data_IF_977557899087
#
_entry.id   IF_977557899087
#
_cell.length_a   1.000
_cell.length_b   1.000
_cell.length_c   1.000
_cell.angle_alpha   90.00
_cell.angle_beta   90.00
_cell.angle_gamma   90.00
#
_symmetry.space_group_name_H-M   'P 1'
#
loop_
_entity.id
_entity.type
_entity.pdbx_description
1 polymer ?
#
# COMPACT_ATOMS: atom_id res chain seq x y z
N UNK A 1 -4.70 28.28 -1.90
CA UNK A 1 -4.33 28.38 -3.21
C UNK A 1 -2.85 28.72 -3.38
N UNK A 2 -2.36 29.99 -2.45
CA UNK A 2 -0.87 29.99 -2.60
C UNK A 2 -0.07 28.90 -3.26
N UNK A 3 -0.15 27.86 -2.48
CA UNK A 3 1.38 26.99 -3.14
C UNK A 3 0.59 26.30 -4.19
N UNK A 4 -0.42 26.60 -4.60
CA UNK A 4 -0.49 25.81 -5.99
C UNK A 4 0.15 26.46 -7.33
N UNK A 5 -0.28 28.07 -7.16
CA UNK A 5 0.18 29.06 -8.05
C UNK A 5 1.34 28.82 -9.07
N UNK A 6 2.74 28.46 -8.30
CA UNK A 6 3.58 27.56 -8.97
C UNK A 6 3.56 26.61 -9.71
N UNK A 7 2.32 25.80 -9.40
CA UNK A 7 1.91 24.72 -10.80
C UNK A 7 1.30 25.29 -11.42
N UNK A 8 0.27 25.74 -11.20
CA UNK A 8 -1.18 26.38 -12.23
C UNK A 8 -0.43 27.70 -13.23
N UNK A 9 -0.08 28.33 -12.40
CA UNK A 9 0.09 29.92 -13.39
C UNK A 9 1.39 30.94 -12.09
N UNK A 10 2.46 30.02 -12.67
CA UNK A 10 3.84 30.45 -12.15
C UNK A 10 3.75 32.27 -11.75
N UNK A 11 3.67 32.91 -13.07
CA UNK A 11 3.63 34.31 -13.71
C UNK A 11 2.93 35.00 -12.66
N UNK A 12 1.87 34.01 -12.62
CA UNK A 12 0.53 35.03 -11.15
C UNK A 12 1.61 35.90 -9.48
N UNK A 13 3.03 35.60 -9.54
CA UNK A 13 3.95 35.33 -8.19
C UNK A 13 4.95 36.67 -8.71
N UNK A 14 5.51 36.84 -9.94
CA UNK A 14 6.37 37.83 -10.36
C UNK A 14 6.71 38.91 -10.09
N UNK A 15 5.55 39.28 -9.80
CA UNK A 15 5.16 40.65 -9.07
C UNK A 15 5.22 40.83 -7.56
N UNK A 16 5.99 39.99 -7.17
CA UNK A 16 6.19 39.62 -5.47
C UNK A 16 8.09 39.74 -5.50
N UNK A 17 8.50 39.67 -6.99
CA UNK A 17 10.30 39.84 -7.36
C UNK A 17 10.27 41.29 -7.41
N UNK A 18 9.40 42.02 -7.34
CA UNK A 18 9.93 43.89 -7.29
C UNK A 18 11.22 43.93 -6.02
N UNK A 19 12.59 44.28 -7.13
CA UNK A 19 13.42 44.74 -6.22
C UNK A 19 13.43 46.29 -5.78
N UNK A 20 13.58 46.56 -4.14
CA UNK A 20 13.88 48.00 -3.43
C UNK A 20 14.98 48.43 -4.97
N UNK A 21 14.87 49.66 -5.77
CA UNK A 21 15.55 50.51 -6.40
C UNK A 21 16.80 50.97 -6.06
N UNK A 22 16.82 51.54 -4.65
CA UNK A 22 17.50 52.10 -3.80
C UNK A 22 18.87 50.90 -3.11
N UNK A 23 18.09 49.61 -2.87
CA UNK A 23 18.81 48.54 -2.23
C UNK A 23 19.70 47.49 -3.22
N UNK A 24 18.80 47.02 -3.70
CA UNK A 24 19.03 46.15 -4.81
C UNK A 24 18.56 44.68 -3.74
N UNK A 25 17.54 44.80 -3.03
CA UNK A 25 17.38 44.11 -2.79
C UNK A 25 15.46 43.76 -2.63
N UNK A 26 14.96 42.34 -2.92
CA UNK A 26 13.74 42.09 -2.66
C UNK A 26 13.25 42.77 -1.05
N UNK A 27 12.05 43.10 -1.41
CA UNK A 27 10.94 43.35 -0.01
C UNK A 27 10.64 42.03 0.81
N UNK A 28 11.71 42.37 2.17
CA UNK A 28 11.58 41.13 3.11
C UNK A 28 10.31 40.92 3.41
N UNK A 29 8.91 41.43 3.58
CA UNK A 29 7.73 41.92 4.01
C UNK A 29 7.00 40.87 2.99
N UNK A 30 7.35 41.15 1.73
CA UNK A 30 6.53 40.08 0.89
C UNK A 30 6.96 38.00 0.77
N UNK A 31 8.24 38.24 1.73
CA UNK A 31 8.68 36.75 2.15
C UNK A 31 9.43 36.33 0.30
N UNK A 32 8.90 34.75 0.40
CA UNK A 32 9.21 34.11 -0.85
C UNK A 32 10.57 33.43 -0.99
N UNK A 33 10.67 32.70 -1.77
CA UNK A 33 12.02 31.91 -2.21
C UNK A 33 12.33 31.88 -4.09
N UNK A 34 13.56 31.88 -4.28
CA UNK A 34 13.54 31.97 -5.71
C UNK A 34 13.54 30.18 -5.70
N UNK A 35 13.13 29.68 -6.87
CA UNK A 35 13.61 28.07 -6.72
C UNK A 35 15.13 27.60 -7.70
N UNK A 36 15.27 26.45 -7.25
CA UNK A 36 17.03 26.32 -7.98
C UNK A 36 16.60 26.05 -9.33
N UNK A 37 15.63 25.07 -9.60
CA UNK A 37 15.07 24.47 -11.25
C UNK A 37 13.84 25.61 -11.29
N UNK A 38 13.32 25.88 -10.72
CA UNK A 38 11.93 26.65 -10.84
C UNK A 38 12.27 27.96 -11.04
N UNK A 39 11.96 28.62 -12.42
CA UNK A 39 12.20 30.20 -12.74
C UNK A 39 11.78 31.23 -12.38
N UNK A 40 10.44 30.36 -11.65
CA UNK A 40 8.96 31.81 -10.79
C UNK A 40 9.40 31.58 -9.22
N UNK A 41 8.58 32.78 -8.81
CA UNK A 41 8.58 32.84 -7.47
C UNK A 41 7.85 31.84 -6.32
N UNK A 42 8.25 31.03 -5.66
CA UNK A 42 8.06 30.15 -4.88
C UNK A 42 7.55 30.82 -2.95
N UNK A 43 5.98 30.93 -3.12
CA UNK A 43 5.84 31.31 -1.93
C UNK A 43 5.99 30.77 -0.62
N UNK A 44 6.15 31.62 0.57
CA UNK A 44 6.43 31.25 2.00
C UNK A 44 5.21 31.01 2.73
N UNK A 45 4.63 31.27 4.21
CA UNK A 45 4.27 31.40 4.98
C UNK A 45 4.25 32.89 5.23
N UNK A 46 5.16 33.78 5.10
CA UNK A 46 5.49 34.98 4.80
C UNK A 46 5.22 35.73 3.96
N UNK A 47 4.83 35.31 2.95
CA UNK A 47 4.01 35.30 1.37
C UNK A 47 2.55 35.06 1.57
N UNK A 48 2.13 34.05 2.36
CA UNK A 48 1.05 34.24 2.60
C UNK A 48 0.42 35.30 4.09
N UNK A 49 1.09 35.39 4.76
CA UNK A 49 0.80 36.58 5.99
C UNK A 49 0.69 37.69 4.96
N UNK A 50 1.97 38.62 4.62
CA UNK A 50 1.26 39.48 3.36
C UNK A 50 0.27 39.84 2.40
N UNK A 51 -0.11 38.55 2.14
CA UNK A 51 -1.31 38.76 1.02
C UNK A 51 -2.23 38.81 1.68
N UNK A 52 -2.52 37.96 3.51
CA UNK A 52 -4.00 38.20 3.70
C UNK A 52 -3.88 39.29 4.87
N UNK A 53 -2.79 39.63 5.14
CA UNK A 53 -2.84 40.63 6.99
C UNK A 53 -1.83 41.93 6.52
N UNK A 54 -1.44 42.04 5.40
CA UNK A 54 -0.40 43.30 5.35
C UNK A 54 0.80 43.44 6.38
N UNK A 55 0.97 44.93 6.75
CA UNK A 55 1.37 44.63 7.71
C UNK A 55 0.93 44.72 9.21
N UNK A 56 -0.13 43.98 9.47
CA UNK A 56 -0.91 44.22 11.03
C UNK A 56 -0.33 42.72 11.56
N UNK A 57 0.29 43.35 12.30
CA UNK A 57 1.06 42.54 13.39
C UNK A 57 0.12 41.26 13.77
N UNK A 58 -1.06 41.59 14.48
CA UNK A 58 -1.58 40.83 15.31
C UNK A 58 -2.26 39.43 13.96
N UNK A 59 -3.14 40.49 12.94
CA UNK A 59 -3.22 39.47 11.93
C UNK A 59 -2.51 38.58 11.01
N UNK A 60 -0.98 38.87 11.54
CA UNK A 60 -0.12 37.99 10.83
C UNK A 60 0.42 36.96 11.89
N UNK A 61 0.50 36.82 12.54
CA UNK A 61 0.20 36.29 14.21
C UNK A 61 -0.70 35.35 13.63
N UNK A 62 -2.40 35.41 13.49
CA UNK A 62 -3.36 34.53 13.11
C UNK A 62 -2.87 33.69 12.05
N UNK A 63 -2.38 34.10 11.12
CA UNK A 63 -1.91 33.63 9.60
C UNK A 63 -0.87 32.34 10.17
N UNK A 64 -0.12 32.78 10.63
CA UNK A 64 0.81 32.29 10.75
C UNK A 64 0.61 30.37 11.74
N UNK A 65 -0.53 30.63 12.44
CA UNK A 65 -0.97 29.62 13.12
C UNK A 65 -1.25 28.54 11.91
N UNK A 66 -1.99 29.28 10.92
CA UNK A 66 -2.40 28.19 9.73
C UNK A 66 -1.27 27.19 9.35
N UNK A 67 -0.37 27.39 10.17
CA UNK A 67 1.14 26.67 9.05
C UNK A 67 1.62 26.11 10.21
N UNK A 68 1.25 26.15 11.32
CA UNK A 68 1.91 24.92 12.40
C UNK A 68 1.64 23.69 12.29
N UNK A 69 2.07 22.79 12.95
CA UNK A 69 2.45 21.42 12.76
C UNK A 69 1.13 20.84 12.73
N UNK A 70 -0.02 21.36 13.78
CA UNK A 70 -1.22 20.44 13.69
C UNK A 70 -2.40 21.04 12.85
N UNK A 71 -2.11 22.29 12.21
CA UNK A 71 -3.10 22.78 11.09
C UNK A 71 -3.48 21.86 10.27
N UNK A 72 -4.38 22.01 9.80
CA UNK A 72 -5.16 20.79 9.14
C UNK A 72 -4.47 20.44 7.22
N UNK A 73 -3.88 21.61 6.97
CA UNK A 73 -3.72 21.36 5.97
C UNK A 73 -2.02 20.97 5.77
N UNK A 74 -1.49 20.69 6.74
CA UNK A 74 0.26 20.10 7.30
C UNK A 74 -0.36 19.15 7.80
N UNK A 75 -1.51 18.89 8.82
CA UNK A 75 -1.45 17.80 9.20
C UNK A 75 -1.95 16.54 8.38
N UNK A 76 -2.44 16.92 7.37
CA UNK A 76 -3.38 16.06 5.83
C UNK A 76 -2.50 15.67 4.62
N UNK A 77 -0.94 16.21 5.21
CA UNK A 77 0.14 16.14 4.57
C UNK A 77 -0.06 17.28 2.96
N UNK A 78 -0.94 17.83 3.07
CA UNK A 78 -1.44 18.65 1.33
C UNK A 78 -0.37 19.72 1.18
N UNK A 79 0.43 20.16 2.36
CA UNK A 79 1.20 21.47 2.19
C UNK A 79 2.44 21.13 3.32
N UNK A 80 3.55 21.28 2.59
CA UNK A 80 5.10 21.13 3.53
C UNK A 80 5.60 22.50 3.86
N UNK A 81 6.27 22.46 4.14
CA UNK A 81 7.63 23.93 4.60
C UNK A 81 8.65 23.01 4.53
N UNK A 82 9.56 23.40 3.18
CA UNK A 82 11.05 22.93 3.27
C UNK A 82 11.98 23.95 3.66
N UNK A 83 12.19 23.71 4.41
CA UNK A 83 13.40 24.00 5.94
C UNK A 83 14.92 23.53 5.89
N UNK A 84 15.62 23.92 4.56
CA UNK A 84 16.63 23.62 3.81
C UNK A 84 18.15 23.99 4.72
N UNK A 85 18.12 25.35 5.77
CA UNK A 85 19.11 25.83 6.84
C UNK A 85 18.62 25.68 7.83
N UNK A 86 19.48 25.60 8.93
CA UNK A 86 19.36 25.51 10.35
C UNK A 86 19.60 27.01 10.56
N UNK A 87 18.91 27.57 12.14
CA UNK A 87 19.25 28.92 12.27
C UNK A 87 17.89 30.21 11.19
N UNK A 88 17.47 29.63 10.41
CA UNK A 88 16.94 30.80 9.89
C UNK A 88 15.28 30.53 10.48
N UNK A 89 14.45 31.50 9.51
CA UNK A 89 13.06 31.25 10.21
C UNK A 89 11.99 30.22 9.13
N UNK A 90 11.83 29.57 10.13
CA UNK A 90 11.22 27.96 9.69
C UNK A 90 9.82 28.77 8.55
N UNK A 91 9.37 29.81 8.33
CA UNK A 91 8.30 30.27 7.55
C UNK A 91 8.58 30.91 6.70
N UNK A 92 9.74 31.75 6.47
CA UNK A 92 10.67 32.24 5.31
C UNK A 92 11.17 30.58 4.22
N UNK A 93 11.01 29.77 4.84
CA UNK A 93 11.15 28.78 3.74
C UNK A 93 10.03 28.21 2.80
N UNK A 94 9.99 27.52 1.96
CA UNK A 94 9.32 27.35 0.66
C UNK A 94 7.84 26.98 1.27
N UNK A 95 6.45 27.07 0.68
CA UNK A 95 5.84 26.75 1.05
C UNK A 95 5.14 25.78 -0.33
N UNK A 96 5.31 24.21 -0.19
CA UNK A 96 5.09 23.41 -1.18
C UNK A 96 3.89 22.87 -1.46
N UNK A 97 3.32 22.32 -2.11
CA UNK A 97 2.35 21.67 -2.12
C UNK A 97 2.41 20.38 -2.37
N UNK A 98 1.52 19.23 -1.93
CA UNK A 98 1.82 17.79 -2.11
C UNK A 98 0.76 17.54 -3.49
N UNK A 99 1.72 16.84 -4.11
CA UNK A 99 1.21 16.06 -5.34
C UNK A 99 -0.30 16.13 -5.41
N UNK A 100 -0.99 15.42 -4.44
CA UNK A 100 -2.45 14.81 -3.91
C UNK A 100 -3.27 16.47 -3.99
N UNK A 101 -2.78 17.74 -3.60
CA UNK A 101 -3.19 18.71 -3.74
C UNK A 101 -3.47 19.21 -5.11
N UNK A 102 -2.55 19.32 -5.93
CA UNK A 102 -2.31 19.59 -7.67
C UNK A 102 -3.12 18.60 -7.87
N UNK A 103 -3.11 17.36 -8.12
CA UNK A 103 -4.34 16.51 -8.53
C UNK A 103 -5.69 17.36 -8.16
N UNK A 104 -5.80 16.89 -7.01
CA UNK A 104 -7.34 17.43 -6.57
C UNK A 104 -8.04 18.61 -7.03
N UNK A 105 -7.22 20.13 -7.16
CA UNK A 105 -6.88 21.04 -7.38
C UNK A 105 -7.36 21.29 -8.81
N UNK A 106 -6.77 20.75 -9.67
CA UNK A 106 -6.61 20.69 -11.36
C UNK A 106 -7.46 19.44 -12.00
N UNK A 107 -7.74 18.27 -11.72
CA UNK A 107 -8.91 16.95 -12.71
C UNK A 107 -9.65 16.63 -11.16
N UNK A 108 -9.46 16.97 -9.94
CA UNK A 108 -10.60 16.72 -8.99
C UNK A 108 -10.92 15.19 -8.21
N UNK A 109 -9.58 14.47 -8.87
CA UNK A 109 -9.48 13.01 -8.50
C UNK A 109 -8.33 13.27 -7.15
N UNK A 110 -8.13 12.49 -6.38
CA UNK A 110 -7.46 12.32 -5.46
C UNK A 110 -6.14 11.35 -6.03
N UNK A 111 -4.98 12.05 -5.74
CA UNK A 111 -3.64 11.52 -6.26
C UNK A 111 -3.39 10.39 -5.79
N UNK A 112 -3.25 8.91 -6.74
CA UNK A 112 -2.93 7.52 -6.11
C UNK A 112 -1.52 7.58 -6.51
N UNK A 113 -0.55 7.98 -5.94
CA UNK A 113 1.15 7.41 -5.80
C UNK A 113 0.86 5.56 -6.32
N UNK A 114 1.90 5.52 -7.14
CA UNK A 114 2.53 4.22 -7.49
C UNK A 114 4.16 4.18 -7.27
N UNK A 115 4.53 2.80 -7.35
CA UNK A 115 5.90 2.52 -6.81
C UNK A 115 6.61 3.06 -7.37
N UNK A 116 7.77 3.50 -6.59
CA UNK A 116 8.64 5.07 -6.99
C UNK A 116 9.61 5.41 -5.84
N UNK A 117 10.61 5.79 -6.41
CA UNK A 117 12.30 6.05 -5.36
C UNK A 117 11.39 6.81 -3.99
N UNK A 118 10.71 7.24 -3.78
CA UNK A 118 10.18 7.80 -2.77
C UNK A 118 8.72 7.05 -1.83
N UNK A 119 8.59 6.33 -2.59
CA UNK A 119 7.33 5.43 -2.39
C UNK A 119 7.42 4.20 -2.77
N UNK A 120 7.70 2.97 -1.74
CA UNK A 120 7.87 1.72 -1.65
C UNK A 120 6.58 0.81 -1.83
N UNK A 121 5.20 1.42 -2.48
CA UNK A 121 4.05 0.48 -2.27
C UNK A 121 3.58 0.60 -3.63
N UNK A 122 3.23 -0.25 -3.81
CA UNK A 122 2.21 -0.66 -5.19
C UNK A 122 0.97 -0.75 -5.11
N UNK A 123 0.28 -0.57 -5.83
CA UNK A 123 -1.08 -0.54 -5.43
C UNK A 123 -1.70 -1.57 -6.21
N UNK A 124 -2.36 -2.18 -5.55
CA UNK A 124 -2.87 -3.90 -6.00
C UNK A 124 -4.14 -3.93 -6.53
N UNK A 125 -4.66 -4.14 -7.10
CA UNK A 125 -6.19 -4.42 -8.00
C UNK A 125 -6.40 -5.80 -8.73
N UNK A 126 -7.68 -5.85 -8.84
CA UNK A 126 -7.74 -7.55 -9.38
C UNK A 126 -9.21 -6.92 -10.33
N UNK A 127 -9.48 -8.27 -11.27
CA UNK A 127 -11.11 -7.90 -11.90
C UNK A 127 -11.72 -8.86 -11.60
N UNK A 128 -11.56 -9.81 -10.73
CA UNK A 128 -12.23 -10.67 -10.16
C UNK A 128 -13.02 -10.98 -9.31
N UNK A 129 -14.08 -11.22 -9.00
CA UNK A 129 -15.31 -11.16 -7.34
C UNK A 129 -14.91 -12.31 -6.46
N UNK A 130 -15.90 -11.91 -5.45
CA UNK A 130 -15.93 -12.98 -4.38
C UNK A 130 -16.06 -14.37 -4.90
N UNK A 131 -16.71 -14.48 -6.29
CA UNK A 131 -17.17 -15.77 -6.38
C UNK A 131 -15.91 -16.29 -7.33
N UNK A 132 -15.08 -15.98 -8.01
CA UNK A 132 -13.80 -16.42 -8.51
C UNK A 132 -12.72 -16.67 -6.75
N UNK A 133 -12.95 -15.90 -6.17
CA UNK A 133 -12.00 -16.76 -4.95
C UNK A 133 -12.95 -17.75 -3.81
N UNK A 134 -12.19 -19.09 -4.06
CA UNK A 134 -12.58 -20.36 -3.54
C UNK A 134 -11.80 -20.13 -2.47
N UNK A 135 -12.49 -20.19 -0.63
CA UNK A 135 -12.02 -20.64 0.63
C UNK A 135 -12.85 -21.95 1.33
N UNK A 136 -11.56 -22.42 2.47
CA UNK A 136 -12.75 -23.16 3.20
C UNK A 136 -13.37 -22.37 4.14
N UNK A 137 -14.38 -22.80 4.86
CA UNK A 137 -15.60 -22.01 5.51
C UNK A 137 -15.15 -21.63 6.87
N UNK A 138 -13.88 -22.07 7.57
CA UNK A 138 -13.33 -21.57 8.52
C UNK A 138 -12.35 -20.13 8.20
N UNK A 139 -11.52 -20.40 6.74
CA UNK A 139 -11.24 -18.99 6.61
C UNK A 139 -12.02 -18.14 5.91
N UNK A 140 -12.66 -18.49 5.01
CA UNK A 140 -14.29 -17.26 4.90
C UNK A 140 -14.88 -16.65 5.99
N UNK A 141 -14.92 -17.22 7.03
CA UNK A 141 -15.55 -16.25 8.53
C UNK A 141 -14.74 -15.28 8.82
N UNK A 142 -13.05 -16.04 9.01
CA UNK A 142 -12.15 -14.80 9.51
C UNK A 142 -12.07 -13.78 8.80
N UNK A 143 -12.16 -14.16 7.32
CA UNK A 143 -11.88 -12.92 6.24
C UNK A 143 -13.09 -12.46 6.62
N UNK A 144 -14.79 -12.68 6.85
CA UNK A 144 -15.97 -11.90 7.11
C UNK A 144 -15.84 -11.16 8.08
N UNK A 145 -15.12 -11.74 9.33
CA UNK A 145 -14.85 -11.21 10.72
C UNK A 145 -14.02 -9.32 10.34
N UNK A 146 -13.10 -9.83 9.29
CA UNK A 146 -11.77 -8.70 9.20
C UNK A 146 -12.91 -7.91 8.11
N UNK A 147 -13.47 -8.05 6.85
CA UNK A 147 -14.59 -7.27 6.85
C UNK A 147 -15.79 -6.23 7.04
N UNK A 148 -16.77 -6.89 8.12
CA UNK A 148 -17.42 -6.47 9.27
C UNK A 148 -16.28 -5.56 9.96
N UNK A 149 -15.16 -5.66 10.31
CA UNK A 149 -14.15 -4.90 11.22
C UNK A 149 -14.27 -3.50 10.47
N UNK A 150 -13.49 -3.58 9.11
CA UNK A 150 -13.34 -2.39 8.39
C UNK A 150 -14.63 -1.62 7.93
N UNK A 151 -15.58 -2.14 7.59
CA UNK A 151 -17.04 -1.32 8.03
C UNK A 151 -17.64 -0.40 9.13
N UNK A 152 -17.24 -1.47 9.88
CA UNK A 152 -18.37 -0.90 10.90
C UNK A 152 -17.35 -0.34 12.53
N UNK A 153 -15.99 -1.10 12.28
CA UNK A 153 -15.36 -0.78 13.52
C UNK A 153 -15.47 0.89 14.18
N UNK A 154 -15.00 1.39 13.55
CA UNK A 154 -15.17 2.46 13.79
C UNK A 154 -16.37 3.25 14.66
N UNK A 155 -17.67 2.62 13.82
CA UNK A 155 -19.06 2.46 14.79
C UNK A 155 -19.03 2.38 16.40
N UNK A 156 -18.64 0.94 15.72
CA UNK A 156 -18.37 -0.18 17.17
C UNK A 156 -17.37 0.11 18.67
N UNK A 157 -16.53 0.58 17.73
CA UNK A 157 -15.53 1.34 18.97
C UNK A 157 -16.46 2.35 19.61
N UNK A 158 -16.76 3.26 19.29
CA UNK A 158 -17.80 4.70 19.60
C UNK A 158 -19.05 4.08 20.04
N UNK A 159 -20.31 3.46 19.89
CA UNK A 159 -21.32 3.36 20.12
C UNK A 159 -21.37 2.01 21.19
N UNK A 160 -20.03 0.86 21.60
CA UNK A 160 -19.91 0.47 22.76
C UNK A 160 -18.74 0.75 23.65
N UNK A 161 -18.47 1.98 23.40
CA UNK A 161 -17.80 2.93 24.19
C UNK A 161 -16.16 2.30 24.10
N UNK A 162 -15.66 1.84 23.65
CA UNK A 162 -14.23 -0.02 23.74
C UNK A 162 -13.20 1.00 23.01
N UNK A 163 -13.27 2.37 22.72
CA UNK A 163 -12.04 3.33 22.45
C UNK A 163 -10.81 3.48 23.78
N UNK A 164 -11.15 3.63 24.78
CA UNK A 164 -10.13 3.28 25.87
C UNK A 164 -9.97 2.16 26.14
N UNK A 165 -10.02 0.98 25.57
CA UNK A 165 -10.22 -0.34 26.10
C UNK A 165 -9.00 -0.79 24.88
N UNK A 166 -9.28 -0.14 23.36
CA UNK A 166 -8.83 -1.09 22.15
C UNK A 166 -7.87 0.47 21.20
N UNK A 167 -7.07 -0.39 20.67
CA UNK A 167 -6.32 0.66 19.81
C UNK A 167 -7.66 0.68 18.30
N UNK A 168 -6.89 1.75 18.10
CA UNK A 168 -7.93 2.03 16.99
C UNK A 168 -6.72 1.00 15.78
N UNK A 169 -7.42 0.36 14.64
CA UNK A 169 -7.21 -0.71 13.45
C UNK A 169 -7.41 -1.74 13.75
N UNK A 170 -7.13 -3.09 12.49
CA UNK A 170 -6.88 -4.29 12.51
C UNK A 170 -6.16 -4.20 11.76
N UNK A 171 -5.07 -5.71 12.31
CA UNK A 171 -4.31 -6.04 11.86
C UNK A 171 -4.08 -7.90 12.03
N UNK A 172 -3.86 -8.42 10.32
CA UNK A 172 -4.40 -9.74 10.69
C UNK A 172 -2.89 -10.33 9.45
N UNK A 173 -2.72 -11.34 9.98
CA UNK A 173 -1.52 -12.14 9.48
C UNK A 173 -2.42 -13.23 8.61
N UNK A 174 -2.25 -13.28 7.18
CA UNK A 174 -2.46 -14.47 6.24
C UNK A 174 -1.08 -15.44 6.04
N UNK A 175 -1.02 -16.46 6.28
CA UNK A 175 -0.27 -17.53 6.43
C UNK A 175 -0.89 -18.79 5.73
N UNK A 176 0.35 -18.94 4.83
CA UNK A 176 -0.22 -20.79 4.00
C UNK A 176 0.65 -20.87 2.33
N UNK A 177 0.54 -22.23 2.11
CA UNK A 177 1.29 -21.94 0.89
C UNK A 177 1.11 -20.77 -0.31
N UNK A 178 1.88 -20.89 -1.22
CA UNK A 178 1.91 -20.13 -2.08
C UNK A 178 0.70 -20.43 -3.26
N UNK A 179 0.24 -19.19 -3.17
CA UNK A 179 -0.85 -19.13 -4.41
C UNK A 179 -2.45 -20.01 -3.83
N UNK A 180 -2.59 -19.60 -2.31
CA UNK A 180 -3.94 -20.32 -1.92
C UNK A 180 -4.78 -19.22 -1.90
N UNK A 181 -4.49 -18.05 -2.45
CA UNK A 181 -5.36 -16.58 -2.56
C UNK A 181 -5.01 -15.33 -1.72
N UNK A 182 -4.23 -15.07 -0.96
CA UNK A 182 -4.05 -14.48 0.01
C UNK A 182 -3.44 -12.69 -0.44
N UNK A 183 -3.64 -13.03 -1.41
CA UNK A 183 -3.07 -11.53 -2.34
C UNK A 183 -4.44 -11.30 -2.63
N UNK A 184 -5.18 -12.33 -3.25
CA UNK A 184 -6.38 -11.79 -3.82
C UNK A 184 -7.69 -11.83 -3.30
N UNK A 185 -7.51 -12.00 -1.62
CA UNK A 185 -8.27 -11.82 -0.65
C UNK A 185 -8.21 -10.71 0.00
N UNK A 186 -6.98 -9.96 0.27
CA UNK A 186 -6.81 -8.70 0.25
C UNK A 186 -7.38 -7.70 -0.73
N UNK A 187 -6.91 -7.65 -2.34
CA UNK A 187 -7.62 -6.85 -3.02
C UNK A 187 -9.13 -6.84 -2.99
N UNK A 188 -9.60 -8.32 -2.89
CA UNK A 188 -11.10 -8.45 -2.44
C UNK A 188 -12.01 -7.58 -1.25
N UNK A 189 -11.14 -7.84 -0.29
CA UNK A 189 -11.90 -6.43 0.72
C UNK A 189 -11.64 -5.42 0.07
N UNK A 190 -10.64 -5.06 -0.44
CA UNK A 190 -10.43 -3.57 -0.69
C UNK A 190 -11.43 -3.32 -1.61
N UNK A 191 -11.85 -3.74 -2.35
CA UNK A 191 -12.76 -3.57 -3.29
C UNK A 191 -14.27 -3.62 -2.54
N UNK A 192 -14.77 -4.73 -2.03
CA UNK A 192 -15.16 -4.38 -1.18
C UNK A 192 -16.29 -3.61 -0.37
N UNK A 193 -14.87 -2.63 0.18
CA UNK A 193 -15.22 -1.64 1.07
C UNK A 193 -14.96 -0.13 0.22
N UNK A 194 -14.32 -0.23 -1.05
CA UNK A 194 -14.07 0.94 -1.70
C UNK A 194 -12.54 1.52 -1.07
N UNK A 195 -11.59 0.88 -0.22
CA UNK A 195 -10.94 0.88 -0.31
C UNK A 195 -9.88 1.12 -1.42
N UNK A 196 -8.69 1.55 -1.33
CA UNK A 196 -6.97 1.48 -2.08
C UNK A 196 -6.58 -0.15 -1.34
N UNK A 197 -5.96 -0.69 -2.34
CA UNK A 197 -4.59 -1.56 -1.69
C UNK A 197 -3.64 -1.46 -1.70
N UNK A 198 -2.58 -1.18 -0.97
CA UNK A 198 -1.07 -1.26 -1.38
C UNK A 198 -0.53 -1.78 -1.03
N UNK A 199 0.43 -3.07 -1.60
CA UNK A 199 1.15 -3.87 -1.61
C UNK A 199 2.87 -3.49 -1.17
N UNK A 200 3.40 -3.44 -0.52
CA UNK A 200 4.81 -3.48 0.29
C UNK A 200 5.61 -4.65 0.42
N UNK A 201 6.50 -4.86 -0.82
CA UNK A 201 6.97 -6.06 -0.48
C UNK A 201 8.38 -6.21 0.34
N UNK A 202 8.40 -6.02 1.62
CA UNK A 202 9.10 -6.60 2.66
C UNK A 202 10.53 -7.21 2.43
N UNK A 203 10.90 -8.00 1.64
CA UNK A 203 11.67 -8.37 1.06
C UNK A 203 12.75 -7.02 0.66
N UNK A 204 12.33 -6.53 -0.06
CA UNK A 204 12.91 -5.05 -1.10
C UNK A 204 13.38 -4.09 0.39
N UNK A 205 12.31 -4.11 1.76
CA UNK A 205 12.67 -2.96 2.48
C UNK A 205 13.78 -3.69 3.05
N UNK A 206 14.09 -4.47 3.70
CA UNK A 206 14.39 -5.16 4.55
C UNK A 206 16.14 -5.31 3.65
N UNK A 207 15.95 -4.89 2.25
CA UNK A 207 17.65 -5.38 1.27
C UNK A 207 18.94 -4.10 0.67
N UNK A 208 17.79 -3.29 1.05
CA UNK A 208 17.95 -1.92 0.40
C UNK A 208 17.97 -0.53 1.08
N UNK A 209 19.28 -0.62 1.88
CA UNK A 209 19.76 1.07 2.05
C UNK A 209 19.06 1.15 3.68
N UNK A 210 19.98 1.45 4.78
CA UNK A 210 19.70 1.69 5.94
C UNK A 210 19.28 2.51 6.22
N UNK A 211 18.08 2.67 6.91
CA UNK A 211 17.55 4.35 7.13
C UNK A 211 16.70 5.41 5.49
N UNK A 212 16.75 5.58 4.95
CA UNK A 212 15.87 6.08 3.57
C UNK A 212 14.56 5.19 3.69
N UNK A 213 14.89 4.13 4.05
CA UNK A 213 13.94 2.41 3.49
C UNK A 213 12.63 3.01 4.83
N UNK A 214 13.26 3.36 5.70
CA UNK A 214 12.31 3.67 7.01
C UNK A 214 11.27 4.77 6.75
N UNK A 215 12.38 6.19 6.38
CA UNK A 215 11.73 7.71 6.12
C UNK A 215 10.59 6.92 4.74
N UNK A 216 10.86 7.03 3.83
CA UNK A 216 9.94 6.34 2.84
C UNK A 216 9.04 5.17 3.32
N UNK A 217 8.77 4.00 4.06
CA UNK A 217 8.01 3.36 4.77
C UNK A 217 7.29 4.00 5.61
N UNK A 218 7.89 5.02 6.71
CA UNK A 218 6.93 6.07 7.57
C UNK A 218 6.41 6.71 6.48
N UNK A 219 6.40 7.57 5.70
CA UNK A 219 5.58 8.18 4.52
C UNK A 219 4.66 7.11 4.07
N UNK A 220 4.77 5.98 3.60
CA UNK A 220 3.31 5.32 3.44
C UNK A 220 2.49 5.21 4.33
N UNK A 221 2.62 5.15 5.54
CA UNK A 221 1.85 4.89 7.10
C UNK A 221 1.18 5.99 6.72
N UNK A 222 2.05 7.37 6.88
CA UNK A 222 1.50 8.55 7.13
C UNK A 222 0.29 8.94 6.06
N UNK A 223 0.88 8.77 4.76
CA UNK A 223 -0.12 8.92 3.42
C UNK A 223 -1.60 7.80 3.83
N UNK A 224 -1.49 6.79 4.39
CA UNK A 224 -2.08 6.06 4.43
C UNK A 224 -3.38 6.42 5.54
N UNK A 225 -2.94 6.81 6.43
CA UNK A 225 -3.58 7.51 7.72
C UNK A 225 -5.33 8.12 7.77
N UNK A 226 -4.69 9.16 6.50
CA UNK A 226 -5.65 10.10 5.82
C UNK A 226 -6.49 9.34 4.95
N UNK A 227 -6.25 8.17 4.34
CA UNK A 227 -6.44 7.84 3.04
C UNK A 227 -7.53 6.46 3.08
N UNK A 228 -7.68 6.61 3.74
CA UNK A 228 -8.42 4.89 4.35
C UNK A 228 -7.95 3.46 3.83
N UNK A 229 -6.65 3.31 3.21
CA UNK A 229 -5.95 2.54 2.67
C UNK A 229 -5.66 0.75 3.43
N UNK A 230 -5.57 -0.23 2.79
CA UNK A 230 -5.42 -1.34 3.26
C UNK A 230 -4.17 -1.06 2.95
N UNK A 231 -3.22 -1.60 3.95
CA UNK A 231 -1.94 -2.20 3.76
C UNK A 231 -1.74 -3.36 3.65
N UNK A 232 -0.86 -3.63 2.02
CA UNK A 232 -0.77 -5.54 2.39
C UNK A 232 0.69 -5.93 2.18
N UNK A 233 1.41 -5.91 3.53
CA UNK A 233 2.63 -6.29 3.38
C UNK A 233 3.15 -8.16 3.13
N UNK A 234 3.67 -8.22 1.88
CA UNK A 234 4.05 -9.32 1.27
C UNK A 234 5.51 -9.82 1.34
N UNK A 235 5.16 -10.95 1.37
CA UNK A 235 6.87 -12.08 2.55
C UNK A 235 7.05 -11.15 3.21
N UNK A 236 6.17 -11.57 4.39
CA UNK A 236 6.41 -10.87 5.90
C UNK A 236 7.29 -12.41 6.59
N UNK A 237 7.53 -13.45 5.39
CA UNK A 237 8.69 -14.25 5.93
C UNK A 237 10.01 -13.26 6.51
N UNK A 238 10.55 -12.51 5.81
CA UNK A 238 11.58 -11.79 5.75
C UNK A 238 11.83 -11.00 7.53
N UNK A 239 10.66 -10.67 7.84
CA UNK A 239 10.04 -10.48 9.70
C UNK A 239 10.56 -11.68 10.31
N UNK A 240 10.01 -12.92 9.69
CA UNK A 240 10.22 -14.06 11.25
C UNK A 240 11.65 -14.66 10.35
N UNK A 241 12.47 -14.42 9.74
CA UNK A 241 14.08 -15.14 10.08
C UNK A 241 14.37 -15.14 11.40
N UNK A 242 15.11 -16.36 11.35
CA UNK A 242 15.35 -16.81 13.10
C UNK A 242 16.57 -15.51 13.53
N UNK A 243 16.05 -15.09 14.75
CA UNK A 243 16.69 -13.97 15.29
C UNK A 243 17.83 -14.67 15.40
N UNK A 244 18.98 -14.90 14.71
CA UNK A 244 20.17 -15.19 14.57
C UNK A 244 20.76 -14.72 15.59
N UNK A 245 21.22 -15.70 17.14
CA UNK A 245 21.99 -15.70 17.88
C UNK A 245 23.20 -14.64 17.67
N UNK A 246 23.28 -13.25 18.54
CA UNK A 246 23.84 -12.33 18.04
C UNK A 246 25.19 -12.15 17.91
N UNK A 247 26.04 -12.43 17.01
CA UNK A 247 27.26 -12.62 16.66
C UNK A 247 27.96 -11.68 15.40
N UNK A 248 27.39 -10.89 14.84
CA UNK A 248 27.19 -9.83 14.27
C UNK A 248 27.22 -8.28 14.36
N UNK A 249 27.64 -7.06 14.02
CA UNK A 249 26.68 -5.54 14.22
C UNK A 249 25.91 -5.91 12.96
N UNK A 250 25.55 -6.31 11.82
CA UNK A 250 24.70 -6.08 10.62
C UNK A 250 23.25 -7.06 11.32
N UNK A 251 23.12 -8.51 12.01
CA UNK A 251 22.09 -9.02 13.01
C UNK A 251 21.30 -7.53 13.54
N UNK A 252 22.28 -6.82 14.49
CA UNK A 252 21.38 -6.11 15.14
C UNK A 252 20.70 -5.41 14.50
N UNK A 253 21.34 -4.52 13.55
CA UNK A 253 20.25 -3.54 12.85
C UNK A 253 19.44 -4.21 12.06
N UNK A 254 19.33 -5.28 11.36
CA UNK A 254 18.03 -5.92 10.72
C UNK A 254 17.08 -6.72 11.94
N UNK A 255 17.36 -6.81 13.25
CA UNK A 255 16.40 -6.97 14.55
C UNK A 255 15.96 -5.53 14.74
N UNK A 256 16.73 -4.17 14.74
CA UNK A 256 15.82 -3.13 15.19
C UNK A 256 15.20 -2.74 14.38
N UNK A 257 15.27 -3.00 12.85
CA UNK A 257 14.12 -2.30 12.10
C UNK A 257 13.20 -3.17 11.68
N UNK A 258 13.27 -4.63 12.12
CA UNK A 258 11.80 -5.31 12.07
C UNK A 258 11.22 -4.93 13.03
N UNK A 259 11.46 -4.69 14.41
CA UNK A 259 11.21 -3.88 15.35
C UNK A 259 10.33 -2.30 15.47
N UNK A 260 10.80 -1.86 14.84
CA UNK A 260 10.31 -0.67 14.12
C UNK A 260 9.65 -1.23 13.54
N UNK A 261 9.17 -1.45 11.99
CA UNK A 261 8.27 -2.00 11.62
C UNK A 261 6.88 -2.54 12.09
N UNK A 262 6.96 -3.16 13.27
CA UNK A 262 6.22 -3.76 13.77
C UNK A 262 5.24 -2.92 14.77
N UNK A 263 6.42 -2.20 15.30
CA UNK A 263 5.55 -1.03 16.29
C UNK A 263 5.13 0.32 15.19
N UNK A 264 5.52 0.46 13.51
CA UNK A 264 4.29 0.99 13.02
C UNK A 264 3.22 0.31 12.74
N UNK A 265 3.30 -1.20 12.65
CA UNK A 265 1.81 -1.60 12.30
C UNK A 265 1.03 -1.76 12.94
N UNK A 266 1.49 -1.79 14.43
CA UNK A 266 0.94 -1.26 15.51
C UNK A 266 0.23 -0.37 16.11
N UNK A 267 0.88 1.00 15.69
CA UNK A 267 0.31 2.15 15.75
C UNK A 267 -0.50 2.69 14.46
N UNK A 268 -0.25 1.78 13.33
CA UNK A 268 -1.59 2.32 12.84
C UNK A 268 -3.03 2.32 12.54
N UNK A 269 -4.09 3.34 13.01
CA UNK A 269 -5.13 2.91 13.23
C UNK A 269 -5.97 2.52 12.32
N UNK A 270 -5.54 1.80 10.44
CA UNK A 270 -6.13 1.77 9.42
C UNK A 270 -6.08 0.20 9.54
N UNK A 271 -6.29 -0.40 8.22
CA UNK A 271 -6.14 -2.26 8.48
C UNK A 271 -4.73 -2.82 7.50
N UNK A 272 -3.92 -3.34 8.44
CA UNK A 272 -2.89 -3.92 8.02
C UNK A 272 -3.32 -5.79 7.55
N UNK A 273 -2.69 -6.07 6.93
CA UNK A 273 -2.36 -7.47 6.17
C UNK A 273 -0.84 -7.34 5.51
N UNK A 274 -0.64 -8.54 6.71
CA UNK A 274 0.66 -9.32 6.84
C UNK A 274 0.30 -10.85 5.81
N UNK A 275 1.22 -10.80 4.75
CA UNK A 275 1.17 -12.65 4.00
C UNK A 275 2.58 -13.15 4.09
N UNK A 276 2.58 -14.20 4.62
CA UNK A 276 3.38 -15.35 4.85
C UNK A 276 3.22 -16.48 4.35
N UNK A 277 4.49 -17.17 3.78
CA UNK A 277 4.26 -18.25 2.87
C UNK A 277 5.15 -19.34 3.87
N UNK A 278 5.78 -19.00 5.34
CA UNK A 278 6.04 -20.47 6.22
C UNK A 278 5.51 -21.39 6.76
N UNK A 279 5.54 -22.12 6.88
CA UNK A 279 5.01 -22.96 7.53
C UNK A 279 4.94 -23.04 9.29
N UNK A 280 6.21 -22.12 9.15
CA UNK A 280 7.01 -22.59 10.63
C UNK A 280 6.12 -22.25 12.10
N UNK A 281 6.30 -21.94 13.07
CA UNK A 281 5.97 -21.85 14.26
C UNK A 281 6.66 -19.76 14.28
N UNK A 282 5.17 -18.84 14.52
CA UNK A 282 5.18 -17.43 14.43
C UNK A 282 5.75 -17.59 15.70
N UNK A 283 6.14 -16.90 16.72
CA UNK A 283 6.40 -16.65 17.89
C UNK A 283 5.45 -15.90 18.62
N UNK A 284 5.07 -16.90 19.62
CA UNK A 284 3.96 -16.35 20.71
C UNK A 284 3.78 -15.02 20.61
N UNK A 285 5.00 -13.95 21.17
CA UNK A 285 4.86 -12.81 21.58
C UNK A 285 4.44 -11.89 20.04
N UNK A 286 4.49 -12.03 18.60
CA UNK A 286 4.23 -11.88 17.51
C UNK A 286 2.97 -12.04 16.99
N UNK A 287 2.49 -13.03 17.22
CA UNK A 287 1.40 -13.64 16.80
C UNK A 287 0.07 -12.75 17.78
N UNK A 288 0.27 -12.84 19.15
CA UNK A 288 -0.40 -11.70 20.20
C UNK A 288 -0.73 -10.72 19.36
N UNK A 289 0.11 -9.63 18.68
CA UNK A 289 0.35 -8.53 17.70
C UNK A 289 -0.98 -8.48 17.04
N UNK A 290 -1.18 -9.76 16.80
CA UNK A 290 -2.73 -9.24 15.24
C UNK A 290 -4.17 -9.52 16.05
N UNK A 291 -5.16 -9.18 15.76
CA UNK A 291 -6.62 -9.59 15.66
C UNK A 291 -6.71 -10.72 14.92
N UNK A 292 -6.80 -11.46 14.02
CA UNK A 292 -6.55 -12.15 13.16
C UNK A 292 -5.26 -12.76 12.71
N UNK A 293 -5.39 -14.16 12.98
CA UNK A 293 -4.66 -14.96 12.32
C UNK A 293 -4.99 -15.92 11.23
N UNK A 294 -4.87 -15.79 10.26
CA UNK A 294 -5.96 -16.62 9.02
C UNK A 294 -4.86 -17.50 8.17
N UNK A 295 -5.09 -18.75 8.34
CA UNK A 295 -4.53 -19.81 7.88
C UNK A 295 -5.22 -20.24 6.21
N UNK A 296 -4.79 -19.84 5.63
CA UNK A 296 -5.09 -20.29 3.63
C UNK A 296 -4.88 -21.57 3.63
N UNK A 297 -4.95 -22.84 3.70
CA UNK A 297 -4.89 -24.41 3.10
C UNK A 297 -4.87 -24.10 1.96
N UNK A 298 -4.08 -25.77 1.23
CA UNK A 298 -4.18 -26.03 0.07
C UNK A 298 -5.50 -26.50 -0.14
N UNK A 299 -6.72 -26.16 -1.47
CA UNK A 299 -7.51 -26.49 -1.44
C UNK A 299 -8.30 -28.27 -1.38
N UNK A 300 -9.23 -28.44 -1.01
CA UNK A 300 -9.40 -29.67 -1.12
C UNK A 300 -9.80 -30.53 -2.89
N UNK A 301 -9.75 -31.38 -2.98
CA UNK A 301 -10.67 -31.90 -4.08
C UNK A 301 -12.23 -31.24 -4.89
N UNK A 302 -13.14 -30.74 -3.96
CA UNK A 302 -14.11 -30.06 -4.61
C UNK A 302 -13.88 -28.78 -4.40
N UNK A 303 -13.20 -28.32 -4.09
CA UNK A 303 -12.90 -26.79 -3.79
C UNK A 303 -11.34 -26.67 -5.08
N UNK A 304 -10.53 -27.82 -5.66
CA UNK A 304 -10.16 -27.43 -6.69
C UNK A 304 -10.68 -27.89 -7.79
N UNK A 305 -12.15 -28.46 -7.65
CA UNK A 305 -13.32 -28.74 -9.25
C UNK A 305 -13.63 -27.20 -9.34
N UNK A 306 -14.18 -26.53 -7.52
CA UNK A 306 -14.67 -25.39 -8.51
C UNK A 306 -13.78 -24.58 -8.99
N UNK A 307 -12.60 -23.91 -8.85
CA UNK A 307 -11.13 -23.58 -9.10
C UNK A 307 -11.32 -23.84 -10.86
N UNK A 308 -11.21 -25.12 -11.19
CA UNK A 308 -11.01 -25.91 -12.49
C UNK A 308 -12.41 -24.78 -13.21
N UNK A 309 -13.49 -25.42 -12.65
CA UNK A 309 -14.95 -24.98 -13.54
C UNK A 309 -14.67 -22.69 -13.64
N UNK A 310 -14.46 -22.81 -12.41
CA UNK A 310 -13.98 -20.89 -12.73
C UNK A 310 -13.41 -20.83 -14.10
N UNK A 311 -11.88 -20.84 -13.88
CA UNK A 311 -10.79 -20.54 -15.09
C UNK A 311 -11.18 -21.14 -16.02
N UNK A 312 -12.30 -22.01 -16.18
CA UNK A 312 -12.62 -22.66 -17.45
C UNK A 312 -14.13 -22.65 -17.89
N UNK A 313 -14.86 -21.71 -17.46
CA UNK A 313 -16.01 -20.89 -17.42
C UNK A 313 -16.54 -21.01 -19.14
N UNK A 314 -15.74 -20.77 -19.77
CA UNK A 314 -16.05 -21.04 -21.30
C UNK A 314 -15.81 -22.80 -21.78
N UNK A 315 -16.84 -23.51 -21.65
CA UNK A 315 -17.06 -24.41 -22.59
C UNK A 315 -16.52 -24.53 -23.65
N UNK A 316 -16.75 -23.76 -24.87
CA UNK A 316 -16.28 -23.79 -26.29
C UNK A 316 -15.06 -24.14 -26.17
N UNK A 317 -14.70 -23.65 -25.53
CA UNK A 317 -12.88 -23.46 -25.33
C UNK A 317 -11.84 -25.26 -24.58
N UNK A 318 -12.83 -25.72 -24.31
CA UNK A 318 -12.47 -26.69 -23.73
C UNK A 318 -12.99 -28.11 -24.62
N UNK A 319 -11.54 -29.06 -24.83
CA UNK A 319 -11.89 -30.12 -25.73
C UNK A 319 -12.84 -30.91 -24.72
N UNK A 320 -14.02 -31.90 -25.32
CA UNK A 320 -14.49 -33.16 -24.37
C UNK A 320 -13.52 -33.91 -24.10
N UNK A 321 -12.83 -34.15 -24.07
CA UNK A 321 -11.69 -35.36 -23.34
C UNK A 321 -11.10 -35.08 -22.28
N UNK A 322 -11.21 -33.88 -22.01
CA UNK A 322 -11.12 -32.92 -20.21
C UNK A 322 -11.83 -33.44 -19.32
N UNK A 323 -11.48 -34.15 -18.37
CA UNK A 323 -11.99 -34.50 -17.10
C UNK A 323 -11.96 -33.53 -16.29
N UNK A 324 -12.25 -32.57 -15.80
CA UNK A 324 -11.55 -31.79 -14.72
C UNK A 324 -12.29 -32.56 -13.30
N UNK A 325 -13.10 -33.50 -12.84
CA UNK A 325 -13.15 -34.07 -11.49
C UNK A 325 -11.99 -34.95 -11.56
N UNK A 326 -11.84 -35.53 -12.39
CA UNK A 326 -10.16 -36.43 -12.61
C UNK A 326 -9.48 -35.52 -11.93
N UNK A 327 -8.89 -34.58 -12.33
CA UNK A 327 -7.32 -33.55 -12.69
C UNK A 327 -7.84 -32.78 -11.52
N UNK A 328 -9.47 -32.79 -10.68
CA UNK A 328 -9.08 -32.01 -9.84
C UNK A 328 -8.97 -33.22 -8.13
N UNK A 329 -9.29 -34.28 -8.53
CA UNK A 329 -8.78 -35.81 -7.79
C UNK A 329 -7.22 -35.84 -7.51
N UNK A 330 -6.60 -35.99 -8.62
CA UNK A 330 -5.57 -36.80 -8.73
C UNK A 330 -4.19 -35.66 -8.19
N UNK A 331 -4.58 -34.03 -8.31
CA UNK A 331 -3.46 -33.39 -8.29
C UNK A 331 -3.90 -32.39 -7.18
N UNK A 332 -2.96 -32.11 -5.94
CA UNK A 332 -2.96 -31.00 -5.05
C UNK A 332 -2.06 -30.19 -5.78
N UNK A 333 -2.64 -29.26 -6.28
CA UNK A 333 -3.01 -27.75 -6.78
C UNK A 333 -3.26 -26.50 -6.13
N UNK A 334 -2.17 -25.81 -5.97
CA UNK A 334 -3.46 -24.57 -5.32
C UNK A 334 -3.81 -23.72 -6.69
N UNK A 335 -4.96 -22.90 -6.15
CA UNK A 335 -5.74 -22.07 -7.20
C UNK A 335 -4.95 -21.05 -8.09
N UNK A 336 -2.97 -20.93 -7.75
CA UNK A 336 -2.52 -19.99 -8.26
C UNK A 336 -1.72 -21.24 -9.23
N UNK A 337 -1.76 -22.02 -9.01
CA UNK A 337 -0.99 -23.36 -9.69
C UNK A 337 -1.92 -23.93 -10.55
N UNK A 338 -3.58 -23.78 -10.40
CA UNK A 338 -4.69 -24.26 -11.61
C UNK A 338 -4.28 -23.07 -11.94
N UNK A 339 -4.29 -21.73 -12.22
CA UNK A 339 -4.28 -20.78 -13.09
C UNK A 339 -3.13 -21.10 -14.09
N UNK A 340 -2.00 -21.22 -13.69
CA UNK A 340 -0.55 -21.32 -14.45
C UNK A 340 -1.27 -22.47 -15.47
N UNK A 341 -1.35 -23.52 -14.66
CA UNK A 341 -1.82 -24.91 -15.68
C UNK A 341 -2.50 -24.49 -16.70
N UNK A 342 -3.81 -23.92 -16.41
CA UNK A 342 -4.54 -23.23 -17.71
C UNK A 342 -4.20 -22.44 -18.57
N UNK A 343 -3.42 -21.46 -17.83
CA UNK A 343 -2.31 -20.23 -19.01
C UNK A 343 -1.65 -21.06 -19.69
N UNK A 344 -0.68 -22.14 -19.34
CA UNK A 344 -0.19 -22.72 -20.52
C UNK A 344 -0.63 -23.66 -21.03
N UNK A 345 -1.73 -24.02 -20.82
CA UNK A 345 -2.65 -25.03 -21.44
C UNK A 345 -3.46 -24.49 -22.81
N UNK A 346 -3.71 -23.14 -22.49
CA UNK A 346 -4.31 -22.01 -23.70
C UNK A 346 -3.23 -21.76 -24.60
N UNK A 347 -2.15 -21.59 -24.07
CA UNK A 347 -0.85 -20.85 -24.68
C UNK A 347 -0.50 -22.06 -25.71
N UNK A 348 -0.58 -23.22 -25.53
CA UNK A 348 -0.22 -24.65 -26.07
C UNK A 348 -1.11 -24.91 -26.88
N UNK A 349 -1.69 -25.07 -26.90
CA UNK A 349 -3.24 -25.42 -27.64
C UNK A 349 -3.56 -23.95 -29.18
N UNK A 350 -3.09 -22.73 -28.81
CA UNK A 350 -2.98 -21.06 -29.42
C UNK A 350 -1.42 -22.11 -30.64
N UNK A 351 -0.67 -22.59 -29.93
CA UNK A 351 0.68 -22.68 -31.02
C UNK A 351 0.66 -23.73 -31.32
N UNK A 352 0.09 -24.55 -31.35
CA UNK A 352 -0.35 -25.85 -32.24
C UNK A 352 -2.07 -25.37 -33.25
N UNK A 353 -2.51 -23.79 -33.14
CA UNK A 353 -3.23 -23.48 -34.63
C UNK A 353 -5.12 -24.03 -33.63
N UNK A 354 -4.88 -24.26 -32.31
CA UNK A 354 -5.98 -25.16 -31.82
C UNK A 354 -6.95 -23.96 -30.81
N UNK A 355 -8.50 -23.96 -31.12
CA UNK A 355 -9.06 -22.84 -30.52
C UNK A 355 -9.36 -23.60 -29.29
N UNK A 356 -9.19 -24.90 -28.53
CA UNK A 356 -9.92 -25.75 -27.55
C UNK A 356 -8.32 -26.29 -26.69
N UNK A 357 -8.23 -26.41 -25.89
CA UNK A 357 -7.37 -26.72 -24.64
C UNK A 357 -7.74 -28.39 -24.43
N UNK A 358 -7.14 -29.32 -24.86
CA UNK A 358 -7.08 -30.42 -24.51
C UNK A 358 -6.71 -31.32 -23.38
N UNK A 359 -7.06 -32.61 -22.81
CA UNK A 359 -6.81 -33.00 -21.55
C UNK A 359 -5.17 -33.22 -21.61
N UNK A 360 -4.23 -33.19 -22.55
CA UNK A 360 -2.71 -33.64 -22.75
C UNK A 360 -2.22 -32.11 -22.56
N UNK A 361 -2.91 -31.32 -23.04
CA UNK A 361 -2.37 -29.65 -22.68
C UNK A 361 -2.24 -29.51 -21.59
N UNK A 362 -3.19 -29.90 -20.63
CA UNK A 362 -3.41 -29.51 -18.68
C UNK A 362 -2.69 -31.04 -18.31
N UNK A 363 -2.35 -32.16 -18.83
CA UNK A 363 -1.61 -33.22 -17.99
C UNK A 363 -0.33 -32.66 -18.13
N UNK A 364 0.46 -31.61 -19.24
CA UNK A 364 1.94 -31.29 -19.57
C UNK A 364 1.83 -30.03 -18.71
N UNK A 365 0.71 -28.98 -18.36
CA UNK A 365 1.03 -27.88 -17.45
C UNK A 365 0.80 -28.74 -16.44
N UNK A 366 0.01 -29.67 -15.75
CA UNK A 366 0.40 -30.26 -14.26
C UNK A 366 2.17 -30.47 -14.23
N UNK A 367 2.50 -31.30 -15.50
CA UNK A 367 3.34 -31.83 -14.86
C UNK A 367 4.78 -30.94 -14.89
N UNK A 368 4.42 -29.76 -15.06
CA UNK A 368 5.32 -28.69 -15.65
C UNK A 368 4.98 -27.71 -14.29
N UNK A 369 3.96 -27.53 -13.66
CA UNK A 369 3.87 -27.27 -12.36
C UNK A 369 4.48 -27.79 -11.27
N UNK A 370 3.91 -28.72 -11.25
CA UNK A 370 4.70 -29.95 -10.11
C UNK A 370 6.21 -30.46 -10.23
N UNK A 371 6.71 -30.05 -11.53
CA UNK A 371 8.41 -29.86 -11.43
C UNK A 371 8.93 -28.65 -10.72
N UNK A 372 8.18 -27.30 -10.97
CA UNK A 372 8.56 -26.30 -10.66
C UNK A 372 9.02 -26.05 -8.84
N UNK A 373 7.52 -27.09 -8.35
CA UNK A 373 7.28 -26.84 -6.64
C UNK A 373 8.62 -28.15 -6.39
N UNK A 374 9.07 -28.43 -7.27
CA UNK A 374 10.33 -29.72 -6.69
C UNK A 374 9.50 -31.42 -6.51
N UNK A 375 8.15 -31.45 -6.69
CA UNK A 375 7.51 -32.96 -6.84
C UNK A 375 7.97 -33.59 -8.01
N UNK A 376 8.54 -34.77 -7.50
CA UNK A 376 8.54 -35.77 -8.98
C UNK A 376 7.32 -36.36 -9.73
N UNK A 377 6.68 -36.13 -10.68
CA UNK A 377 5.79 -36.71 -11.75
C UNK A 377 5.60 -38.15 -11.58
#
# INVERSE_FOLDING_TARGET
>A
MLALVPHLRPQALDLLFVRNKNLDRGFTEFGGCKGRTHGGFLPTAETAAFVLAGDDLARRLAVFRLFDEDAVLRRSGLIRIETEATGEPALAAALVCSPELVARATTGERHKPDFGPGFPARRITTGLGWSDLVLAPEVQDEVQTILTWIEHGAALLRDWGLQQAVKPGWRSLFHGPPGTGKTLTATLLGQAVGADVYRIDLSMVVSKYIGETEKNLAGVFDQAQHRHWILFFDEADALFGKRTSTSSSNDRYANQEVSYLLQRVEDFPGTVILASNLKGNIDEAFARRFQSIVYFPMPDAEQRLQLWRGLLSRPERVHVDVDLPALAEAHELSGGAIANVVRHGAVTALRAGRTRITALDLRQGVARELRKEGRTV
#
